data_IF_538580354370
#
_entry.id   IF_538580354370
#
_cell.length_a   1.000
_cell.length_b   1.000
_cell.length_c   1.000
_cell.angle_alpha   90.00
_cell.angle_beta   90.00
_cell.angle_gamma   90.00
#
_symmetry.space_group_name_H-M   'P 1'
#
loop_
_entity.id
_entity.type
_entity.pdbx_description
1 polymer ?
#
# COMPACT_ATOMS: atom_id res chain seq x y z
N UNK A 1 -30.12 -3.15 -10.69
CA UNK A 1 -28.99 -4.00 -10.59
C UNK A 1 -28.84 -5.16 -9.34
N UNK A 2 -29.90 -4.93 -8.47
CA UNK A 2 -29.78 -5.76 -7.15
C UNK A 2 -28.58 -6.45 -6.70
N UNK A 3 -27.74 -5.05 -6.56
CA UNK A 3 -26.65 -5.19 -5.45
C UNK A 3 -26.74 -4.95 -4.33
N UNK A 4 -26.38 -5.01 -3.34
CA UNK A 4 -26.30 -4.02 -1.81
C UNK A 4 -24.74 -3.75 -1.58
N UNK A 5 -25.22 -2.47 -1.64
CA UNK A 5 -23.91 -1.58 -0.74
C UNK A 5 -23.12 -2.67 0.53
N UNK A 6 -22.15 -2.29 0.84
CA UNK A 6 -21.22 -2.89 1.99
C UNK A 6 -21.31 -1.52 2.97
N UNK A 7 -21.61 -2.40 4.29
CA UNK A 7 -21.59 -1.91 4.96
C UNK A 7 -20.44 -1.47 6.08
N UNK A 8 -19.08 -2.04 5.60
CA UNK A 8 -17.89 -1.83 6.09
C UNK A 8 -16.98 -1.01 4.80
N UNK A 9 -17.85 -0.80 3.88
CA UNK A 9 -17.14 0.11 2.88
C UNK A 9 -18.05 0.71 1.14
N UNK A 10 -18.20 1.64 1.40
CA UNK A 10 -19.76 2.45 0.83
C UNK A 10 -19.14 2.08 -1.31
N UNK A 11 -17.88 2.14 -0.96
CA UNK A 11 -17.36 2.06 -2.43
C UNK A 11 -17.81 0.15 -3.29
N UNK A 12 -17.86 -0.38 -2.09
CA UNK A 12 -18.05 -1.63 -2.12
C UNK A 12 -19.68 -2.08 -2.64
N UNK A 13 -19.99 -2.68 -3.76
CA UNK A 13 -21.36 -3.25 -4.06
C UNK A 13 -21.11 -5.00 -4.38
N UNK A 14 -21.86 -5.62 -3.43
CA UNK A 14 -22.28 -7.04 -4.15
C UNK A 14 -23.19 -7.87 -4.53
N UNK A 15 -23.44 -9.11 -4.90
CA UNK A 15 -24.40 -9.87 -5.17
C UNK A 15 -24.48 -10.92 -5.06
N UNK A 16 -25.13 -11.57 -3.80
CA UNK A 16 -25.13 -13.07 -4.30
C UNK A 16 -26.50 -13.82 -4.96
N UNK A 17 -26.12 -14.91 -5.71
CA UNK A 17 -27.05 -15.24 -6.96
C UNK A 17 -26.20 -16.86 -6.79
N UNK A 18 -26.96 -17.85 -6.04
CA UNK A 18 -27.39 -19.39 -6.31
C UNK A 18 -25.97 -20.15 -5.88
N UNK A 19 -24.69 -19.22 -4.64
CA UNK A 19 -23.75 -19.29 -4.29
C UNK A 19 -22.65 -18.54 -5.14
N UNK A 20 -22.84 -18.05 -5.92
CA UNK A 20 -21.86 -17.58 -6.08
C UNK A 20 -21.64 -15.73 -6.42
N UNK A 21 -20.82 -14.95 -6.11
CA UNK A 21 -20.88 -13.48 -5.56
C UNK A 21 -20.15 -12.92 -6.97
N UNK A 22 -20.75 -11.91 -6.86
CA UNK A 22 -20.45 -10.68 -7.87
C UNK A 22 -19.92 -9.37 -7.01
N UNK A 23 -19.13 -8.93 -7.00
CA UNK A 23 -17.94 -7.77 -6.59
C UNK A 23 -18.12 -6.76 -7.31
N UNK A 24 -18.67 -5.34 -6.89
CA UNK A 24 -18.16 -4.28 -7.56
C UNK A 24 -17.72 -2.90 -6.95
N UNK A 25 -16.53 -2.80 -7.22
CA UNK A 25 -16.16 -1.44 -6.39
C UNK A 25 -15.87 -0.29 -7.31
N UNK A 26 -16.77 0.59 -6.60
CA UNK A 26 -16.48 2.03 -7.21
C UNK A 26 -16.04 3.30 -7.08
N UNK A 27 -14.75 3.34 -7.76
CA UNK A 27 -13.74 4.76 -6.81
C UNK A 27 -13.27 5.44 -7.83
N UNK A 28 -14.59 6.82 -7.19
CA UNK A 28 -14.27 7.84 -8.19
C UNK A 28 -14.91 7.35 -9.90
N UNK A 29 -14.04 7.82 -11.07
CA UNK A 29 -14.21 7.19 -12.11
C UNK A 29 -13.65 5.60 -12.23
N UNK A 30 -13.33 5.34 -11.95
CA UNK A 30 -12.86 3.79 -11.55
C UNK A 30 -13.64 2.69 -11.05
N UNK A 31 -14.02 1.66 -12.03
CA UNK A 31 -14.56 0.24 -11.97
C UNK A 31 -14.48 -0.74 -12.01
N UNK A 32 -13.99 -1.36 -10.33
CA UNK A 32 -13.30 -2.60 -10.56
C UNK A 32 -14.70 -3.66 -10.52
N UNK A 33 -14.93 -4.52 -11.43
CA UNK A 33 -15.97 -5.99 -11.27
C UNK A 33 -15.03 -7.39 -11.56
N UNK A 34 -15.69 -7.69 -10.43
CA UNK A 34 -15.10 -9.36 -10.29
C UNK A 34 -16.31 -10.32 -10.32
N UNK A 35 -16.45 -11.51 -10.50
CA UNK A 35 -17.41 -12.62 -10.61
C UNK A 35 -16.52 -14.03 -10.84
N UNK A 36 -17.31 -14.82 -10.50
CA UNK A 36 -17.12 -16.30 -10.81
C UNK A 36 -18.01 -16.69 -12.05
N UNK A 37 -18.63 -15.52 -12.68
CA UNK A 37 -19.39 -15.70 -14.14
C UNK A 37 -19.15 -14.69 -14.65
N UNK A 38 -18.38 -15.03 -15.93
CA UNK A 38 -18.25 -14.17 -17.04
C UNK A 38 -19.53 -13.69 -17.66
N UNK A 39 -20.68 -14.36 -17.55
CA UNK A 39 -21.49 -13.72 -18.16
C UNK A 39 -22.65 -12.76 -17.49
N UNK A 40 -22.65 -12.76 -16.02
CA UNK A 40 -22.57 -11.33 -14.99
C UNK A 40 -21.71 -10.78 -15.24
N UNK A 41 -20.30 -10.77 -15.57
CA UNK A 41 -19.62 -9.99 -15.98
C UNK A 41 -20.25 -8.89 -17.34
N UNK A 42 -20.05 -9.67 -18.35
CA UNK A 42 -20.64 -9.10 -19.47
C UNK A 42 -21.59 -8.28 -19.24
N UNK A 43 -22.87 -9.32 -18.58
CA UNK A 43 -24.46 -8.60 -18.68
C UNK A 43 -24.03 -7.37 -17.87
N UNK A 44 -23.27 -6.96 -16.92
CA UNK A 44 -22.89 -5.94 -15.84
C UNK A 44 -22.44 -4.62 -16.77
N UNK A 45 -21.49 -5.10 -17.54
CA UNK A 45 -20.47 -4.38 -18.37
C UNK A 45 -21.56 -3.67 -19.44
N UNK A 46 -22.69 -4.42 -20.38
CA UNK A 46 -23.54 -3.74 -21.21
C UNK A 46 -24.32 -3.08 -20.40
N UNK A 47 -24.77 -3.38 -19.31
CA UNK A 47 -25.90 -2.57 -18.39
C UNK A 47 -25.26 -0.96 -18.11
N UNK A 48 -24.03 -1.09 -17.42
CA UNK A 48 -23.43 0.21 -16.96
C UNK A 48 -22.74 1.23 -18.74
N UNK A 49 -22.85 0.68 -19.50
CA UNK A 49 -22.18 0.88 -20.82
C UNK A 49 -23.77 1.81 -21.73
N UNK A 50 -24.85 1.11 -21.00
CA UNK A 50 -25.96 1.83 -21.24
C UNK A 50 -26.49 3.14 -20.40
N UNK A 51 -25.61 3.26 -19.17
CA UNK A 51 -26.28 3.92 -18.41
C UNK A 51 -25.33 4.81 -17.94
N UNK A 52 -24.01 4.94 -18.30
CA UNK A 52 -22.93 5.52 -17.91
C UNK A 52 -21.60 5.41 -19.55
N UNK A 53 -21.34 6.54 -19.71
CA UNK A 53 -19.91 6.30 -20.64
C UNK A 53 -18.93 5.54 -19.92
N UNK A 54 -18.89 4.21 -20.52
CA UNK A 54 -17.83 3.72 -19.64
C UNK A 54 -17.45 2.94 -20.58
N UNK A 55 -15.70 2.79 -20.41
CA UNK A 55 -14.57 2.22 -21.51
C UNK A 55 -14.18 1.29 -20.84
N UNK A 56 -14.42 -0.05 -20.84
CA UNK A 56 -13.98 -1.55 -20.86
C UNK A 56 -12.39 -1.69 -20.98
N UNK A 57 -11.26 -1.46 -20.26
CA UNK A 57 -10.11 -1.34 -19.57
C UNK A 57 -9.15 -3.33 -19.90
N UNK A 58 -10.39 -3.82 -19.75
CA UNK A 58 -9.83 -5.00 -19.91
C UNK A 58 -9.50 -5.79 -18.53
N UNK A 59 -8.80 -7.13 -18.62
CA UNK A 59 -7.79 -7.05 -17.06
C UNK A 59 -7.21 -5.89 -16.90
N UNK A 60 -8.06 -6.07 -14.97
CA UNK A 60 -7.21 -5.13 -14.08
C UNK A 60 -5.60 -5.20 -14.48
N UNK A 61 -4.71 -4.07 -14.52
CA UNK A 61 -3.46 -3.59 -14.46
C UNK A 61 -2.97 -2.56 -13.69
N UNK A 62 -3.90 -1.63 -13.44
CA UNK A 62 -3.70 -0.96 -12.66
C UNK A 62 -4.46 0.18 -11.65
N UNK A 63 -5.03 0.44 -11.08
CA UNK A 63 -5.60 0.57 -9.83
C UNK A 63 -4.57 1.54 -8.46
N UNK A 64 -5.04 2.88 -8.56
CA UNK A 64 -4.91 3.63 -7.66
C UNK A 64 -3.23 3.90 -7.37
N UNK A 65 -2.92 3.58 -8.31
CA UNK A 65 -1.01 3.95 -8.51
C UNK A 65 -0.49 2.24 -7.80
N UNK A 66 -0.95 1.38 -8.14
CA UNK A 66 -0.78 0.02 -7.57
C UNK A 66 -0.88 -0.88 -8.99
N UNK A 67 -0.09 -1.55 -9.90
CA UNK A 67 0.19 -2.29 -10.26
C UNK A 67 -0.22 -3.64 -10.27
N UNK A 68 -0.77 -4.69 -10.96
CA UNK A 68 -1.30 -5.37 -11.28
C UNK A 68 -0.81 -6.45 -12.10
N UNK A 69 -0.14 -7.81 -12.07
CA UNK A 69 0.06 -8.50 -12.96
C UNK A 69 -0.18 -9.75 -12.22
N UNK A 70 -0.81 -10.75 -13.18
CA UNK A 70 -1.39 -11.88 -13.02
C UNK A 70 -0.45 -12.83 -13.46
N UNK A 71 -0.17 -14.21 -13.06
CA UNK A 71 -0.11 -15.47 -13.54
C UNK A 71 -0.51 -16.52 -13.01
N UNK A 72 0.68 -17.91 -13.61
CA UNK A 72 -0.15 -18.80 -12.85
C UNK A 72 0.09 -19.21 -11.41
N UNK A 73 1.26 -18.59 -11.03
CA UNK A 73 1.31 -18.86 -9.64
C UNK A 73 0.61 -17.72 -9.02
N UNK A 74 0.04 -16.55 -9.13
CA UNK A 74 -0.92 -15.76 -8.59
C UNK A 74 -0.97 -14.68 -8.63
N UNK A 75 -1.36 -13.35 -8.06
CA UNK A 75 -1.51 -12.10 -8.26
C UNK A 75 -0.32 -11.64 -7.72
N UNK A 76 0.37 -10.66 -8.70
CA UNK A 76 1.42 -9.55 -7.95
C UNK A 76 1.06 -8.56 -7.65
N UNK A 77 1.25 -7.63 -6.99
CA UNK A 77 0.73 -6.08 -6.99
C UNK A 77 2.32 -5.24 -6.55
N UNK A 78 2.56 -4.38 -7.34
CA UNK A 78 3.85 -3.34 -7.16
C UNK A 78 3.24 -1.92 -7.28
N UNK A 79 4.06 -0.87 -6.62
CA UNK A 79 4.09 0.32 -6.89
C UNK A 79 5.56 1.01 -7.65
N UNK A 80 6.09 -0.37 -8.69
CA UNK A 80 7.37 0.33 -9.67
C UNK A 80 6.96 1.43 -9.49
N UNK A 81 6.36 2.48 -10.56
CA UNK A 81 6.09 3.47 -11.01
C UNK A 81 6.27 4.90 -9.93
N UNK A 82 5.03 4.42 -9.30
CA UNK A 82 5.44 4.87 -8.23
C UNK A 82 6.62 5.37 -7.01
N UNK A 83 7.54 4.59 -6.94
CA UNK A 83 8.85 4.79 -6.66
C UNK A 83 9.61 5.23 -7.73
N UNK A 84 9.82 5.50 -9.06
CA UNK A 84 10.83 5.89 -9.70
C UNK A 84 10.11 7.52 -10.08
N UNK A 85 8.84 7.50 -9.39
CA UNK A 85 8.02 9.12 -9.76
C UNK A 85 8.71 9.59 -8.16
N UNK A 86 8.67 9.17 -7.33
CA UNK A 86 9.17 9.70 -6.10
C UNK A 86 11.09 9.88 -5.75
N UNK A 87 11.63 8.80 -6.63
CA UNK A 87 13.20 8.77 -6.95
C UNK A 87 13.04 10.33 -8.05
N UNK A 88 12.24 10.32 -8.76
CA UNK A 88 12.61 11.54 -9.66
C UNK A 88 12.23 12.73 -9.12
N UNK A 89 11.06 12.82 -8.27
CA UNK A 89 10.74 14.58 -7.65
C UNK A 89 11.83 14.59 -6.49
N UNK A 90 12.57 13.70 -5.98
CA UNK A 90 13.39 13.93 -4.81
C UNK A 90 14.65 14.33 -5.25
N UNK A 91 15.06 13.94 -6.57
CA UNK A 91 16.46 13.92 -7.17
C UNK A 91 17.42 12.60 -6.13
N UNK A 92 16.78 11.65 -6.36
CA UNK A 92 17.36 10.31 -5.71
C UNK A 92 17.88 9.32 -6.72
N UNK A 93 17.59 9.87 -8.05
CA UNK A 93 17.76 8.24 -9.20
C UNK A 93 19.10 8.11 -9.09
N UNK A 94 20.33 8.97 -9.14
CA UNK A 94 21.50 9.14 -9.14
C UNK A 94 22.02 8.49 -7.58
N UNK A 95 21.35 8.37 -6.46
CA UNK A 95 21.80 8.50 -5.38
C UNK A 95 22.35 7.10 -4.96
N UNK A 96 23.69 6.90 -4.04
CA UNK A 96 23.76 5.68 -3.65
C UNK A 96 23.09 4.86 -2.80
N UNK A 97 22.77 3.39 -2.78
CA UNK A 97 22.13 2.74 -2.12
C UNK A 97 22.25 2.57 -0.69
N UNK A 98 21.23 2.76 -0.04
CA UNK A 98 21.07 2.06 1.74
C UNK A 98 20.48 0.69 1.55
N UNK A 99 22.00 0.06 2.16
CA UNK A 99 21.27 -1.37 2.65
C UNK A 99 20.23 -1.55 4.05
N UNK A 100 20.05 -0.63 4.88
CA UNK A 100 19.33 -0.49 5.95
C UNK A 100 18.21 0.93 5.78
N UNK A 101 17.39 0.54 5.79
CA UNK A 101 16.01 1.38 6.23
C UNK A 101 16.41 2.59 7.46
N UNK A 102 16.89 1.82 8.32
CA UNK A 102 17.33 2.67 9.95
C UNK A 102 18.60 2.85 10.05
N UNK A 103 19.12 3.15 10.76
CA UNK A 103 20.25 3.08 11.73
C UNK A 103 20.10 2.20 13.13
N UNK A 104 20.67 0.94 13.31
CA UNK A 104 20.85 0.58 14.82
C UNK A 104 21.25 1.74 15.62
N UNK A 105 20.29 1.37 16.52
CA UNK A 105 20.69 2.25 17.56
C UNK A 105 20.10 3.63 17.72
N UNK A 106 18.49 3.77 16.80
CA UNK A 106 18.08 5.52 16.19
C UNK A 106 17.80 6.10 17.75
N UNK A 107 18.82 6.44 18.44
CA UNK A 107 18.78 7.66 19.33
C UNK A 107 18.26 9.29 18.94
N UNK A 108 17.07 9.17 18.35
CA UNK A 108 16.31 10.22 17.39
C UNK A 108 15.81 11.08 18.71
N UNK A 109 16.66 11.42 19.93
CA UNK A 109 16.25 12.26 20.60
C UNK A 109 15.83 13.53 19.89
N UNK A 110 14.74 14.17 20.96
CA UNK A 110 14.10 15.28 20.33
C UNK A 110 15.10 16.55 20.58
N UNK A 111 16.15 16.33 20.64
CA UNK A 111 17.55 17.50 20.63
C UNK A 111 18.04 18.28 19.68
N UNK A 112 17.44 19.58 19.67
CA UNK A 112 18.67 20.65 18.83
C UNK A 112 19.19 20.38 17.89
N UNK A 113 18.10 19.87 16.47
CA UNK A 113 18.30 19.67 14.79
C UNK A 113 17.93 21.16 14.27
N UNK A 114 18.11 21.71 13.66
CA UNK A 114 17.66 22.81 12.72
C UNK A 114 16.45 22.44 11.89
N UNK A 115 15.43 23.08 12.03
CA UNK A 115 13.82 23.02 11.76
C UNK A 115 13.96 22.91 10.00
N UNK A 116 13.26 21.91 9.81
CA UNK A 116 13.19 21.65 8.06
C UNK A 116 11.70 22.42 7.31
N UNK A 117 11.48 22.55 6.05
CA UNK A 117 9.88 22.28 5.62
C UNK A 117 9.13 21.25 5.90
N UNK A 118 7.77 21.87 6.67
CA UNK A 118 6.74 21.13 6.97
C UNK A 118 6.44 20.07 5.78
N UNK A 119 5.35 21.24 4.96
CA UNK A 119 4.81 20.79 4.30
C UNK A 119 5.79 19.56 3.43
N UNK A 120 6.82 19.91 2.69
CA UNK A 120 8.05 19.22 2.24
C UNK A 120 7.83 17.64 2.79
N UNK A 121 8.24 17.29 4.25
CA UNK A 121 8.40 16.48 5.36
C UNK A 121 7.11 15.58 4.78
N UNK A 122 5.81 16.63 5.13
CA UNK A 122 4.33 15.49 5.31
C UNK A 122 4.21 15.09 3.99
N UNK A 123 4.55 15.62 2.76
CA UNK A 123 3.95 14.98 1.55
C UNK A 123 4.96 13.93 1.73
N UNK A 124 6.11 13.64 1.37
CA UNK A 124 7.24 12.76 1.88
C UNK A 124 6.38 11.58 2.38
N UNK A 125 6.14 11.65 3.69
CA UNK A 125 6.16 10.70 4.73
C UNK A 125 4.79 10.16 4.12
N UNK A 126 3.75 11.96 3.73
CA UNK A 126 2.56 10.78 3.24
C UNK A 126 2.52 9.99 2.16
N UNK A 127 3.50 10.29 1.10
CA UNK A 127 4.02 9.19 0.16
C UNK A 127 4.49 7.60 0.32
N UNK A 128 5.67 7.88 1.61
CA UNK A 128 6.05 6.60 2.05
C UNK A 128 5.03 5.85 3.05
N UNK A 129 3.81 6.48 3.34
CA UNK A 129 2.79 5.65 4.22
C UNK A 129 1.57 5.26 3.36
N UNK A 130 1.83 5.80 1.72
CA UNK A 130 1.15 5.32 0.89
C UNK A 130 1.74 3.70 0.25
N UNK A 131 3.22 4.05 -0.14
CA UNK A 131 3.58 2.62 -0.79
C UNK A 131 4.15 2.01 0.70
N UNK A 132 3.48 1.87 1.69
CA UNK A 132 3.78 0.72 3.25
C UNK A 132 2.70 -0.17 2.81
N UNK A 133 1.73 -0.05 1.61
CA UNK A 133 0.45 -0.80 1.39
C UNK A 133 1.06 -2.14 0.33
N UNK A 134 2.23 -1.80 -0.29
CA UNK A 134 2.83 -2.82 -0.93
C UNK A 134 3.85 -3.15 -0.60
N UNK A 135 4.59 -2.90 0.27
CA UNK A 135 5.50 -2.77 0.62
C UNK A 135 6.06 -2.89 2.35
N UNK A 136 5.19 -3.77 2.96
CA UNK A 136 5.30 -3.95 4.14
C UNK A 136 6.96 -4.06 5.17
N UNK A 137 7.97 -4.26 4.56
CA UNK A 137 9.34 -3.74 4.39
C UNK A 137 9.60 -2.58 5.21
N UNK A 138 9.07 -1.86 4.98
CA UNK A 138 9.40 -0.35 5.12
C UNK A 138 8.08 0.37 6.26
N UNK A 139 7.48 -0.41 6.73
CA UNK A 139 6.03 0.29 7.65
C UNK A 139 6.58 0.62 9.06
N UNK A 140 7.89 -0.38 9.43
CA UNK A 140 8.30 0.33 10.81
C UNK A 140 9.19 1.80 10.30
N UNK A 141 10.17 1.59 9.43
CA UNK A 141 10.31 2.83 9.14
C UNK A 141 9.82 3.94 9.30
N UNK A 142 8.63 3.80 8.47
CA UNK A 142 7.52 4.92 8.00
C UNK A 142 6.93 5.05 9.11
N UNK A 143 6.80 4.34 10.18
CA UNK A 143 6.05 4.21 11.76
C UNK A 143 6.63 5.62 12.50
N UNK A 144 7.84 5.25 12.84
CA UNK A 144 8.76 6.49 13.54
C UNK A 144 8.91 7.81 12.43
N UNK A 145 9.17 7.58 11.58
CA UNK A 145 9.14 9.32 11.05
C UNK A 145 7.92 9.71 10.76
N UNK A 146 7.12 8.99 10.81
CA UNK A 146 5.42 9.56 11.12
C UNK A 146 5.41 10.50 12.48
N UNK A 147 5.82 9.99 13.48
CA UNK A 147 5.86 10.83 14.77
C UNK A 147 6.32 11.81 14.80
N UNK A 148 7.36 12.52 14.19
CA UNK A 148 7.72 13.76 14.03
C UNK A 148 7.61 14.76 12.71
N UNK A 149 6.10 13.90 12.34
CA UNK A 149 5.29 15.39 11.13
C UNK A 149 4.77 16.56 11.77
N UNK A 150 4.44 16.76 13.08
CA UNK A 150 4.36 18.21 13.74
C UNK A 150 5.65 19.15 13.66
N UNK A 151 6.64 19.04 13.75
CA UNK A 151 7.92 19.39 14.03
C UNK A 151 9.18 19.25 13.68
N UNK A 152 9.44 19.18 12.04
CA UNK A 152 9.88 17.78 11.56
C UNK A 152 11.61 18.81 11.54
N UNK A 153 12.53 17.83 11.31
CA UNK A 153 14.02 18.25 11.96
C UNK A 153 14.92 17.28 11.11
N UNK A 154 16.02 18.43 10.39
CA UNK A 154 16.93 17.86 9.42
C UNK A 154 17.49 16.05 9.57
N UNK A 155 17.32 15.74 10.78
CA UNK A 155 17.72 14.45 11.29
C UNK A 155 16.65 13.63 10.42
N UNK A 156 15.30 13.70 11.26
CA UNK A 156 14.41 12.93 10.90
C UNK A 156 14.13 13.07 9.49
N UNK A 157 14.47 14.23 8.71
CA UNK A 157 14.17 14.53 6.76
C UNK A 157 15.53 13.58 6.03
N UNK A 158 16.78 13.58 7.41
CA UNK A 158 17.59 12.71 6.49
C UNK A 158 17.20 10.75 6.84
N UNK A 159 16.40 10.48 7.81
CA UNK A 159 15.85 9.24 7.77
C UNK A 159 14.97 8.78 6.65
N UNK A 160 13.81 9.83 6.47
CA UNK A 160 13.15 9.84 5.25
C UNK A 160 13.72 9.45 3.79
N UNK A 161 15.00 10.39 3.33
CA UNK A 161 15.73 10.25 2.79
C UNK A 161 16.69 8.90 2.70
N UNK A 162 17.41 8.59 3.68
CA UNK A 162 17.55 7.09 3.65
C UNK A 162 16.60 5.88 3.36
N UNK A 163 15.16 5.96 3.85
CA UNK A 163 14.15 5.10 3.56
C UNK A 163 14.41 5.19 1.76
N UNK A 164 14.27 6.01 1.51
CA UNK A 164 14.20 6.34 -0.14
C UNK A 164 15.00 5.80 -0.78
N UNK A 165 16.69 6.31 -0.11
CA UNK A 165 17.54 5.48 -1.11
C UNK A 165 17.62 3.80 -0.96
N UNK A 166 16.74 3.27 -0.04
CA UNK A 166 16.74 1.97 -0.13
C UNK A 166 15.66 1.60 -0.68
N UNK A 167 14.65 2.46 -0.92
CA UNK A 167 13.44 1.94 -2.01
C UNK A 167 14.22 1.68 -3.29
N UNK A 168 15.34 2.38 -4.32
CA UNK A 168 16.16 2.55 -5.21
C UNK A 168 16.73 1.11 -5.52
N UNK A 169 16.87 0.60 -4.58
CA UNK A 169 17.25 -1.04 -4.36
C UNK A 169 16.79 -1.69 -5.32
N UNK A 170 15.54 -2.00 -4.84
CA UNK A 170 14.49 -2.70 -5.52
C UNK A 170 12.83 -2.37 -5.49
N UNK A 171 12.97 -1.37 -7.06
CA UNK A 171 12.17 -0.59 -7.02
C UNK A 171 10.75 -1.18 -7.81
N UNK A 172 10.73 -2.81 -8.10
CA UNK A 172 9.95 -3.52 -8.24
C UNK A 172 9.47 -4.42 -7.37
N UNK A 173 9.60 -4.10 -5.93
CA UNK A 173 9.71 -5.08 -4.94
C UNK A 173 7.83 -4.85 -4.77
N UNK A 174 7.35 -5.80 -4.11
CA UNK A 174 5.98 -5.92 -4.30
C UNK A 174 5.32 -7.43 -3.41
N UNK A 175 3.99 -7.29 -3.08
CA UNK A 175 2.85 -8.65 -2.30
C UNK A 175 2.82 -9.57 -3.42
N UNK A 176 2.97 -10.87 -3.59
CA UNK A 176 2.62 -11.73 -4.24
C UNK A 176 1.22 -12.11 -3.13
N UNK A 177 0.58 -12.19 -3.98
CA UNK A 177 -0.98 -13.62 -3.38
C UNK A 177 -0.65 -14.75 -4.12
N UNK A 178 0.03 -15.40 -3.72
CA UNK A 178 -0.63 -17.30 -4.66
C UNK A 178 -1.82 -17.76 -3.74
N UNK A 179 -2.49 -19.13 -4.80
CA UNK A 179 -2.65 -20.28 -4.22
C UNK A 179 -2.26 -20.89 -3.29
N UNK A 180 -2.63 -21.40 -2.01
CA UNK A 180 -1.98 -22.09 -1.18
C UNK A 180 -2.82 -23.18 -0.90
N UNK A 181 -4.14 -23.68 -1.32
CA UNK A 181 -5.01 -24.55 -1.60
C UNK A 181 -5.86 -24.83 0.13
N UNK A 182 -5.59 -24.04 1.03
CA UNK A 182 -6.52 -23.81 2.28
C UNK A 182 -6.78 -22.41 2.62
N UNK A 183 -7.68 -22.03 3.74
CA UNK A 183 -8.20 -21.10 3.74
C UNK A 183 -7.75 -20.42 5.46
N UNK A 184 -6.20 -20.91 5.55
CA UNK A 184 -6.06 -20.74 7.11
C UNK A 184 -5.81 -18.66 7.34
N UNK A 185 -6.22 -18.33 8.75
CA UNK A 185 -5.19 -17.30 8.97
C UNK A 185 -3.86 -16.89 9.56
N UNK A 186 -2.78 -16.49 8.95
CA UNK A 186 -1.86 -16.70 9.89
C UNK A 186 -1.15 -15.46 10.30
N UNK A 187 -0.97 -15.26 11.65
CA UNK A 187 -0.82 -14.10 12.28
C UNK A 187 0.85 -13.84 13.01
N UNK A 188 1.15 -12.89 12.46
CA UNK A 188 2.29 -12.77 13.63
C UNK A 188 2.39 -11.67 14.08
N UNK A 189 2.51 -11.86 15.46
CA UNK A 189 3.10 -10.66 16.19
C UNK A 189 4.42 -10.02 16.99
N UNK A 190 4.66 -9.05 16.87
CA UNK A 190 5.84 -8.38 17.43
C UNK A 190 5.77 -7.32 18.63
N UNK A 191 6.28 -7.56 19.56
CA UNK A 191 6.41 -6.24 20.35
C UNK A 191 7.66 -5.65 21.22
N UNK A 192 8.27 -4.29 21.14
CA UNK A 192 9.42 -4.10 22.02
C UNK A 192 8.67 -3.69 23.36
N UNK A 193 9.46 -3.36 24.35
CA UNK A 193 9.14 -2.49 25.41
C UNK A 193 10.14 -1.73 25.96
N UNK A 194 9.15 0.15 25.95
CA UNK A 194 9.78 1.13 25.89
C UNK A 194 10.80 1.53 25.02
N UNK A 195 10.48 1.22 23.75
CA UNK A 195 11.12 1.10 22.47
C UNK A 195 11.08 2.50 22.16
N UNK A 196 10.52 3.23 22.37
CA UNK A 196 10.39 4.89 21.97
C UNK A 196 11.09 5.36 23.35
N UNK A 197 12.38 6.53 22.57
CA UNK A 197 13.18 7.17 23.98
C UNK A 197 13.07 8.08 24.14
N UNK A 198 12.05 8.78 23.92
CA UNK A 198 11.30 9.89 24.07
C UNK A 198 10.17 9.94 24.89
N UNK A 199 9.68 9.24 24.93
CA UNK A 199 8.02 8.68 25.91
C UNK A 199 8.02 7.16 26.84
N UNK A 200 8.92 6.59 26.35
CA UNK A 200 9.02 5.38 27.13
C UNK A 200 8.02 4.26 26.89
N UNK A 201 7.44 4.71 25.52
CA UNK A 201 5.97 3.92 25.35
C UNK A 201 6.76 2.39 24.19
N UNK A 202 6.22 1.70 24.91
CA UNK A 202 5.76 0.22 23.63
C UNK A 202 4.98 0.36 22.13
N UNK A 203 6.48 -0.31 21.07
CA UNK A 203 5.73 -0.01 20.21
C UNK A 203 5.61 -1.53 19.67
N UNK A 204 3.89 -1.81 19.15
CA UNK A 204 3.84 -3.07 18.75
C UNK A 204 3.46 -3.50 17.29
N UNK A 205 3.57 -4.22 16.58
CA UNK A 205 3.37 -4.68 15.17
C UNK A 205 2.74 -5.83 15.28
N UNK A 206 1.71 -6.19 13.78
CA UNK A 206 1.42 -7.34 13.65
C UNK A 206 1.25 -7.07 12.02
N UNK A 207 1.17 -8.77 11.62
CA UNK A 207 0.75 -8.73 10.15
C UNK A 207 0.28 -10.44 9.90
N UNK A 208 -1.11 -9.89 9.44
CA UNK A 208 -2.32 -11.08 9.05
C UNK A 208 -2.08 -11.79 7.86
N UNK A 209 -1.81 -12.37 7.54
CA UNK A 209 -1.58 -13.19 6.65
C UNK A 209 -3.46 -14.13 5.95
N UNK A 210 -4.37 -13.58 5.17
CA UNK A 210 -4.96 -14.15 4.61
C UNK A 210 -4.56 -15.37 3.11
N UNK A 211 -5.13 -16.39 3.32
CA UNK A 211 -4.53 -17.43 2.30
C UNK A 211 -5.34 -17.36 1.27
N UNK A 212 -5.89 -16.36 0.41
CA UNK A 212 -6.76 -16.99 -0.46
C UNK A 212 -6.69 -17.98 -1.72
N UNK A 213 -8.32 -18.57 -1.88
CA UNK A 213 -8.15 -19.38 -3.01
C UNK A 213 -8.35 -18.53 -4.40
N UNK A 214 -7.62 -18.28 -4.83
CA UNK A 214 -7.75 -17.84 -6.40
C UNK A 214 -8.21 -19.01 -7.20
#
# INVERSE_FOLDING_TARGET
MGYQQSNADHTIFFQHNSGKVSILIVYVDDIILTDDNLSEINRLKIHLAQSFEVKDLGPLRYFLGIEVARSSHGIFLSQRKYVLDLLTETGMLGCRLAATLIEQNHRLMADGGTPVDRERYQRLVGQLIYLSHTRPDITFAVSVVSQYIHDPRKRYQKAVYRIIRYLKGCPGRGLMFSRHGHLKIEGYTDADWAGALDDRKSISGYCTFLVVIL
#
